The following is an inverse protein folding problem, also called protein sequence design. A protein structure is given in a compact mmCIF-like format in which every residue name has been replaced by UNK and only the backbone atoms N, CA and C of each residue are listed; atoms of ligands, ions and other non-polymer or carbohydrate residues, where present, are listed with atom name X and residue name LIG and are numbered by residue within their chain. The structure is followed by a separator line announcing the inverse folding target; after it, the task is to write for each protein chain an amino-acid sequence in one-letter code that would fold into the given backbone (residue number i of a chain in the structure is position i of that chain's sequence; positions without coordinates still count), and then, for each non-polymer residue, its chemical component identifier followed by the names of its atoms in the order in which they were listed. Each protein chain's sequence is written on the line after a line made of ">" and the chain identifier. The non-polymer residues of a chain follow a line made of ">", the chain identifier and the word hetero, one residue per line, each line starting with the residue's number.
data_IF_570201476115
#
_entry.id   IF_570201476115
#
_cell.length_a   1.000
_cell.length_b   1.000
_cell.length_c   1.000
_cell.angle_alpha   90.00
_cell.angle_beta   90.00
_cell.angle_gamma   90.00
#
_symmetry.space_group_name_H-M   'P 1'
#
loop_
_entity.id
_entity.type
_entity.pdbx_description
1 polymer ?
2 polymer ?
3 non-polymer ?
4 non-polymer ?
5 non-polymer ?
6 non-polymer ?
7 non-polymer ?
8 water ?
#
# COMPACT_ATOMS: atom_id res chain seq x y z
N UNK A 2 0.26 15.98 11.19
CA UNK A 2 -1.11 16.52 11.24
C UNK A 2 -1.77 16.62 9.87
N UNK A 3 -0.95 16.68 8.83
CA UNK A 3 -1.49 16.79 7.48
C UNK A 3 -2.21 15.51 7.09
N UNK A 4 -3.42 15.64 6.61
CA UNK A 4 -4.19 14.45 6.25
C UNK A 4 -4.54 14.59 4.76
N UNK A 5 -4.74 13.46 4.08
CA UNK A 5 -4.94 13.57 2.63
C UNK A 5 -5.95 12.56 2.12
N UNK A 6 -6.56 12.89 1.00
CA UNK A 6 -7.43 11.97 0.30
C UNK A 6 -6.97 11.93 -1.17
N UNK A 7 -6.79 10.70 -1.69
CA UNK A 7 -6.36 10.48 -3.09
C UNK A 7 -7.28 9.48 -3.77
N UNK A 8 -7.67 9.79 -4.99
CA UNK A 8 -8.19 8.83 -5.94
C UNK A 8 -7.04 8.47 -6.87
N UNK A 9 -6.80 7.18 -7.02
CA UNK A 9 -5.75 6.71 -7.92
C UNK A 9 -6.38 5.88 -9.03
N UNK A 10 -5.72 5.95 -10.18
CA UNK A 10 -6.16 5.17 -11.37
C UNK A 10 -4.93 4.60 -12.07
N UNK A 11 -4.99 3.34 -12.49
CA UNK A 11 -3.94 2.66 -13.23
C UNK A 11 -4.57 2.12 -14.50
N UNK A 12 -4.06 2.55 -15.65
CA UNK A 12 -4.56 2.15 -16.97
C UNK A 12 -3.44 1.38 -17.65
N UNK A 13 -3.70 0.14 -18.05
CA UNK A 13 -2.74 -0.68 -18.79
C UNK A 13 -3.27 -0.86 -20.21
N UNK A 14 -2.56 -0.31 -21.19
CA UNK A 14 -2.93 -0.45 -22.57
C UNK A 14 -2.03 -1.52 -23.20
N UNK A 15 -2.64 -2.63 -23.64
CA UNK A 15 -1.87 -3.75 -24.18
C UNK A 15 -1.73 -3.65 -25.68
N UNK A 16 -2.78 -3.23 -26.39
CA UNK A 16 -2.67 -2.91 -27.80
C UNK A 16 -3.80 -1.93 -28.15
N UNK A 17 -3.99 -1.66 -29.44
CA UNK A 17 -4.94 -0.60 -29.88
C UNK A 17 -6.39 -0.89 -29.50
N UNK A 18 -6.70 -2.13 -29.20
CA UNK A 18 -8.09 -2.50 -28.97
C UNK A 18 -8.34 -3.04 -27.56
N UNK A 19 -7.32 -3.05 -26.72
CA UNK A 19 -7.39 -3.78 -25.47
C UNK A 19 -6.66 -3.02 -24.39
N UNK A 20 -7.38 -2.68 -23.32
CA UNK A 20 -6.84 -1.98 -22.18
C UNK A 20 -7.64 -2.38 -20.94
N UNK A 21 -7.03 -2.19 -19.78
CA UNK A 21 -7.72 -2.47 -18.53
C UNK A 21 -7.46 -1.33 -17.55
N UNK A 22 -8.50 -0.95 -16.81
CA UNK A 22 -8.42 0.13 -15.85
C UNK A 22 -8.72 -0.32 -14.43
N UNK A 23 -8.12 0.37 -13.48
CA UNK A 23 -8.32 0.09 -12.07
C UNK A 23 -8.30 1.41 -11.32
N UNK A 24 -9.12 1.53 -10.29
CA UNK A 24 -9.25 2.78 -9.56
C UNK A 24 -9.68 2.54 -8.14
N UNK A 25 -9.18 3.41 -7.24
CA UNK A 25 -9.50 3.28 -5.82
C UNK A 25 -9.35 4.63 -5.11
N UNK A 26 -9.98 4.71 -3.94
CA UNK A 26 -9.92 5.91 -3.09
C UNK A 26 -9.31 5.61 -1.74
N UNK A 27 -8.40 6.48 -1.30
CA UNK A 27 -7.58 6.27 -0.11
C UNK A 27 -7.63 7.50 0.79
N UNK A 28 -7.86 7.27 2.08
CA UNK A 28 -7.72 8.30 3.12
C UNK A 28 -6.40 8.03 3.83
N UNK A 29 -5.40 8.87 3.58
CA UNK A 29 -4.00 8.55 3.88
C UNK A 29 -3.67 7.17 3.28
N UNK A 30 -3.28 6.20 4.12
CA UNK A 30 -2.99 4.83 3.67
C UNK A 30 -4.17 3.88 3.81
N UNK A 31 -5.35 4.40 4.16
CA UNK A 31 -6.50 3.56 4.42
C UNK A 31 -7.37 3.53 3.18
N UNK A 32 -7.56 2.36 2.57
CA UNK A 32 -8.44 2.29 1.40
C UNK A 32 -9.88 2.45 1.83
N UNK A 33 -10.56 3.44 1.24
CA UNK A 33 -11.97 3.69 1.57
C UNK A 33 -12.91 3.45 0.42
N UNK A 34 -12.42 3.42 -0.81
CA UNK A 34 -13.31 3.17 -1.92
C UNK A 34 -12.59 2.33 -2.94
N UNK A 35 -13.36 1.49 -3.63
CA UNK A 35 -12.91 0.81 -4.83
C UNK A 35 -13.74 1.27 -6.02
N UNK A 36 -13.36 0.79 -7.20
CA UNK A 36 -14.17 1.02 -8.39
C UNK A 36 -14.57 -0.30 -9.03
N UNK A 37 -15.87 -0.51 -9.25
CA UNK A 37 -16.34 -1.65 -10.04
C UNK A 37 -16.32 -1.23 -11.50
N UNK A 38 -15.35 -1.78 -12.24
CA UNK A 38 -15.05 -1.29 -13.58
C UNK A 38 -16.11 -1.72 -14.59
N UNK A 39 -16.74 -2.88 -14.40
CA UNK A 39 -17.77 -3.30 -15.35
C UNK A 39 -19.05 -2.50 -15.19
N UNK A 40 -19.67 -2.55 -14.00
CA UNK A 40 -20.86 -1.74 -13.80
C UNK A 40 -20.54 -0.25 -13.74
N UNK A 41 -19.27 0.12 -13.62
CA UNK A 41 -18.90 1.51 -13.55
C UNK A 41 -19.48 2.20 -12.33
N UNK A 42 -19.13 1.72 -11.14
CA UNK A 42 -19.77 2.21 -9.92
C UNK A 42 -18.77 2.31 -8.80
N UNK A 43 -19.07 3.14 -7.81
CA UNK A 43 -18.20 3.25 -6.63
C UNK A 43 -18.51 2.11 -5.68
N UNK A 44 -17.47 1.49 -5.14
CA UNK A 44 -17.59 0.52 -4.06
C UNK A 44 -17.21 1.22 -2.75
N UNK A 45 -18.18 1.32 -1.84
CA UNK A 45 -17.98 1.92 -0.53
C UNK A 45 -17.53 0.83 0.44
N UNK A 46 -16.26 0.88 0.84
CA UNK A 46 -15.66 -0.18 1.63
C UNK A 46 -16.06 -0.14 3.11
N UNK A 47 -16.54 0.98 3.64
CA UNK A 47 -16.89 1.06 5.05
C UNK A 47 -18.28 1.66 5.17
N UNK A 48 -18.92 1.40 6.31
CA UNK A 48 -20.22 1.99 6.60
C UNK A 48 -20.21 3.50 6.42
N UNK A 49 -19.06 4.13 6.61
CA UNK A 49 -18.95 5.59 6.61
C UNK A 49 -18.27 6.13 5.35
N UNK A 50 -18.18 5.32 4.28
CA UNK A 50 -17.49 5.75 3.08
C UNK A 50 -18.26 6.78 2.27
N UNK A 51 -19.56 6.91 2.50
CA UNK A 51 -20.28 8.03 1.90
C UNK A 51 -19.82 9.37 2.43
N UNK A 52 -19.10 9.38 3.55
CA UNK A 52 -18.79 10.64 4.20
C UNK A 52 -20.08 11.35 4.55
N UNK A 53 -20.11 12.65 4.34
CA UNK A 53 -21.29 13.43 4.59
C UNK A 53 -22.04 13.77 3.32
N UNK A 54 -21.63 13.21 2.19
CA UNK A 54 -22.24 13.55 0.90
C UNK A 54 -23.56 12.81 0.72
N UNK A 55 -24.46 13.47 0.00
CA UNK A 55 -25.74 12.87 -0.31
C UNK A 55 -25.58 11.86 -1.44
N UNK A 56 -26.62 11.04 -1.60
CA UNK A 56 -26.64 10.09 -2.71
C UNK A 56 -26.67 10.81 -4.05
N UNK A 57 -27.32 11.98 -4.11
CA UNK A 57 -27.32 12.76 -5.34
C UNK A 57 -25.90 13.19 -5.70
N UNK A 58 -25.16 13.73 -4.70
CA UNK A 58 -23.77 14.13 -4.91
C UNK A 58 -22.91 12.95 -5.38
N UNK A 59 -23.07 11.79 -4.73
CA UNK A 59 -22.22 10.64 -5.04
C UNK A 59 -22.55 10.04 -6.40
N UNK A 60 -23.82 10.07 -6.80
CA UNK A 60 -24.19 9.59 -8.12
C UNK A 60 -23.74 10.55 -9.22
N UNK A 61 -23.80 11.87 -8.96
CA UNK A 61 -23.22 12.81 -9.92
C UNK A 61 -21.71 12.59 -10.06
N UNK A 62 -21.03 12.27 -8.95
CA UNK A 62 -19.60 11.97 -9.03
C UNK A 62 -19.35 10.72 -9.85
N UNK A 63 -20.12 9.66 -9.60
CA UNK A 63 -20.03 8.43 -10.39
C UNK A 63 -20.17 8.72 -11.88
N UNK A 64 -21.17 9.51 -12.24
CA UNK A 64 -21.38 9.86 -13.65
C UNK A 64 -20.20 10.66 -14.21
N UNK A 65 -19.65 11.56 -13.39
CA UNK A 65 -18.47 12.31 -13.82
C UNK A 65 -17.33 11.37 -14.14
N UNK A 66 -17.12 10.38 -13.27
CA UNK A 66 -16.02 9.44 -13.45
C UNK A 66 -16.26 8.57 -14.69
N UNK A 67 -17.52 8.24 -14.97
CA UNK A 67 -17.84 7.46 -16.16
C UNK A 67 -17.54 8.25 -17.44
N UNK A 68 -18.14 9.44 -17.58
CA UNK A 68 -17.81 10.30 -18.71
C UNK A 68 -16.29 10.42 -18.90
N UNK A 69 -15.57 10.59 -17.79
CA UNK A 69 -14.13 10.78 -17.84
C UNK A 69 -13.42 9.54 -18.37
N UNK A 70 -13.74 8.37 -17.80
CA UNK A 70 -13.11 7.14 -18.25
C UNK A 70 -13.37 6.89 -19.73
N UNK A 71 -14.61 7.14 -20.17
CA UNK A 71 -14.91 7.09 -21.58
C UNK A 71 -13.90 7.91 -22.37
N UNK A 72 -13.89 9.24 -22.13
CA UNK A 72 -13.03 10.12 -22.90
C UNK A 72 -11.57 9.70 -22.88
N UNK A 73 -11.07 9.32 -21.69
CA UNK A 73 -9.65 9.01 -21.52
C UNK A 73 -9.26 7.75 -22.28
N UNK A 74 -9.87 6.61 -21.92
CA UNK A 74 -9.48 5.37 -22.60
C UNK A 74 -10.14 5.23 -23.97
N UNK A 75 -10.66 6.32 -24.55
CA UNK A 75 -10.85 6.37 -25.99
C UNK A 75 -9.77 7.19 -26.68
N UNK A 76 -9.56 8.43 -26.23
CA UNK A 76 -8.63 9.32 -26.91
C UNK A 76 -7.22 8.77 -26.84
N UNK A 77 -6.85 8.16 -25.70
CA UNK A 77 -5.52 7.56 -25.55
C UNK A 77 -5.28 6.53 -26.64
N UNK A 78 -6.22 5.61 -26.79
CA UNK A 78 -6.01 4.54 -27.80
C UNK A 78 -5.99 5.20 -29.19
N UNK A 79 -6.96 6.07 -29.47
CA UNK A 79 -7.01 6.66 -30.81
C UNK A 79 -5.63 7.21 -31.19
N UNK A 80 -4.94 7.84 -30.25
CA UNK A 80 -3.64 8.42 -30.58
C UNK A 80 -2.51 7.39 -30.57
N UNK A 81 -2.55 6.44 -29.63
CA UNK A 81 -1.53 5.39 -29.54
C UNK A 81 -1.69 4.31 -30.60
N UNK A 82 -2.80 4.31 -31.32
CA UNK A 82 -2.93 3.46 -32.50
C UNK A 82 -1.85 3.78 -33.52
N UNK A 83 -1.41 5.03 -33.58
CA UNK A 83 -0.40 5.44 -34.58
C UNK A 83 0.98 4.97 -34.10
N UNK A 84 1.27 5.18 -32.82
CA UNK A 84 2.58 4.83 -32.28
C UNK A 84 2.48 3.52 -31.50
N UNK A 85 2.19 2.44 -32.22
CA UNK A 85 2.25 1.11 -31.64
C UNK A 85 3.71 0.76 -31.32
N UNK A 86 3.95 -0.49 -30.88
CA UNK A 86 5.24 -0.95 -30.37
C UNK A 86 5.61 -0.23 -29.07
N UNK A 87 5.13 1.00 -28.91
CA UNK A 87 5.02 1.60 -27.58
C UNK A 87 4.24 0.65 -26.66
N UNK A 88 3.32 -0.12 -27.24
CA UNK A 88 2.58 -1.10 -26.45
C UNK A 88 3.53 -2.21 -25.99
N UNK A 89 3.28 -2.78 -24.82
CA UNK A 89 2.26 -2.38 -23.85
C UNK A 89 2.72 -1.15 -23.08
N UNK A 90 1.85 -0.21 -22.69
CA UNK A 90 2.27 0.87 -21.80
C UNK A 90 1.25 1.05 -20.68
N UNK A 91 1.66 1.79 -19.64
CA UNK A 91 0.89 1.98 -18.41
C UNK A 91 0.86 3.44 -17.97
N UNK A 92 -0.33 3.90 -17.62
CA UNK A 92 -0.59 5.27 -17.16
C UNK A 92 -1.07 5.20 -15.71
N UNK A 93 -0.48 6.04 -14.86
CA UNK A 93 -0.91 6.19 -13.49
C UNK A 93 -1.38 7.62 -13.24
N UNK A 94 -2.49 7.75 -12.53
CA UNK A 94 -3.04 9.04 -12.15
C UNK A 94 -3.22 9.04 -10.62
N UNK A 95 -2.78 10.12 -9.98
CA UNK A 95 -3.01 10.35 -8.56
C UNK A 95 -3.64 11.72 -8.42
N UNK A 96 -4.91 11.78 -8.04
CA UNK A 96 -5.59 13.07 -7.89
C UNK A 96 -6.14 13.18 -6.47
N UNK A 97 -6.03 14.34 -5.85
CA UNK A 97 -6.57 14.47 -4.51
C UNK A 97 -6.27 15.80 -3.87
N UNK A 98 -6.27 15.77 -2.54
CA UNK A 98 -6.05 16.98 -1.75
C UNK A 98 -5.40 16.61 -0.43
N UNK A 99 -4.74 17.61 0.12
CA UNK A 99 -4.04 17.50 1.39
C UNK A 99 -4.49 18.71 2.22
N UNK A 100 -4.88 18.46 3.46
CA UNK A 100 -5.23 19.52 4.40
C UNK A 100 -4.06 19.70 5.35
N UNK A 101 -3.59 20.94 5.37
CA UNK A 101 -2.45 21.31 6.24
C UNK A 101 -2.97 21.60 7.65
N UNK A 102 -2.05 21.83 8.58
CA UNK A 102 -2.44 21.95 9.99
C UNK A 102 -3.29 23.19 10.24
N UNK A 103 -3.03 24.29 9.51
CA UNK A 103 -3.84 25.47 9.65
C UNK A 103 -5.20 25.43 8.98
N UNK A 104 -5.53 24.35 8.26
CA UNK A 104 -6.75 24.24 7.51
C UNK A 104 -6.65 24.61 6.04
N UNK A 105 -5.48 24.95 5.56
CA UNK A 105 -5.36 25.38 4.18
C UNK A 105 -5.42 24.16 3.26
N UNK A 106 -6.28 24.17 2.24
CA UNK A 106 -6.35 23.03 1.33
C UNK A 106 -5.33 23.16 0.21
N UNK A 107 -4.84 22.01 -0.22
CA UNK A 107 -3.85 21.96 -1.29
C UNK A 107 -4.25 20.81 -2.21
N UNK A 108 -4.62 21.10 -3.42
CA UNK A 108 -5.00 20.06 -4.34
C UNK A 108 -3.84 19.58 -5.19
N UNK A 109 -3.97 18.37 -5.71
CA UNK A 109 -3.00 17.92 -6.69
C UNK A 109 -3.63 16.93 -7.67
N UNK A 110 -2.92 16.76 -8.78
CA UNK A 110 -3.36 15.92 -9.88
C UNK A 110 -2.08 15.65 -10.66
N UNK A 111 -1.48 14.49 -10.40
CA UNK A 111 -0.23 14.12 -11.08
C UNK A 111 -0.47 12.90 -11.96
N UNK A 112 0.20 12.85 -13.10
CA UNK A 112 0.11 11.74 -14.05
C UNK A 112 1.51 11.18 -14.29
N UNK A 113 1.60 9.87 -14.46
CA UNK A 113 2.82 9.16 -14.82
C UNK A 113 2.57 8.27 -16.05
N UNK A 114 3.59 8.15 -16.86
CA UNK A 114 3.58 7.30 -18.05
C UNK A 114 4.75 6.35 -17.96
N UNK A 115 4.45 5.05 -17.97
CA UNK A 115 5.44 3.98 -17.79
C UNK A 115 6.34 4.28 -16.59
N UNK A 116 5.72 4.71 -15.49
CA UNK A 116 6.40 4.93 -14.23
C UNK A 116 7.22 6.21 -14.12
N UNK A 117 7.21 7.07 -15.15
CA UNK A 117 7.92 8.35 -15.12
C UNK A 117 6.91 9.50 -15.07
N UNK A 118 7.29 10.62 -14.44
CA UNK A 118 6.39 11.78 -14.36
C UNK A 118 6.06 12.28 -15.75
N UNK A 119 4.77 12.36 -16.07
CA UNK A 119 4.33 12.88 -17.36
C UNK A 119 3.94 14.35 -17.24
N UNK A 120 3.00 14.66 -16.36
CA UNK A 120 2.58 16.04 -16.17
C UNK A 120 1.94 16.17 -14.79
N UNK A 121 1.56 17.39 -14.45
CA UNK A 121 0.82 17.67 -13.22
C UNK A 121 -0.01 18.94 -13.41
N UNK A 122 -0.86 19.25 -12.43
CA UNK A 122 -1.74 20.42 -12.49
C UNK A 122 -1.36 21.36 -11.36
N UNK A 123 -0.83 22.54 -11.69
CA UNK A 123 -0.23 23.42 -10.68
C UNK A 123 -1.15 24.55 -10.22
N UNK A 124 -1.66 25.36 -11.15
CA UNK A 124 -2.63 26.40 -10.76
C UNK A 124 -3.92 26.19 -11.54
N UNK A 125 -4.04 26.85 -12.69
CA UNK A 125 -5.15 26.64 -13.59
C UNK A 125 -4.73 26.01 -14.91
N UNK A 126 -3.50 25.45 -14.97
CA UNK A 126 -2.97 24.96 -16.23
C UNK A 126 -2.26 23.62 -16.03
N UNK A 127 -2.36 22.78 -17.05
CA UNK A 127 -1.64 21.52 -17.10
C UNK A 127 -0.19 21.77 -17.50
N UNK A 128 0.74 21.45 -16.62
CA UNK A 128 2.15 21.71 -16.86
C UNK A 128 2.86 20.38 -17.12
N UNK A 129 3.61 20.26 -18.23
CA UNK A 129 4.34 19.02 -18.48
C UNK A 129 5.55 18.91 -17.56
N UNK A 130 5.94 17.68 -17.30
CA UNK A 130 7.12 17.46 -16.50
C UNK A 130 8.37 17.86 -17.29
N UNK A 131 9.38 18.41 -16.61
CA UNK A 131 10.61 18.81 -17.34
C UNK A 131 11.26 17.64 -18.05
N UNK A 132 11.52 16.55 -17.31
CA UNK A 132 12.17 15.37 -17.83
C UNK A 132 11.57 14.86 -19.13
N UNK A 133 10.42 14.19 -19.05
CA UNK A 133 9.72 13.77 -20.25
C UNK A 133 9.53 14.94 -21.22
N UNK A 134 9.45 14.62 -22.50
CA UNK A 134 9.55 15.67 -23.50
C UNK A 134 8.27 15.99 -24.24
N UNK A 135 8.29 15.74 -25.56
CA UNK A 135 7.21 16.13 -26.44
C UNK A 135 5.91 15.40 -26.13
N UNK A 136 5.98 14.19 -25.57
CA UNK A 136 4.75 13.52 -25.16
C UNK A 136 4.01 14.34 -24.10
N UNK A 137 4.73 14.76 -23.05
CA UNK A 137 4.11 15.56 -22.00
C UNK A 137 3.58 16.86 -22.56
N UNK A 138 4.31 17.44 -23.51
CA UNK A 138 3.87 18.69 -24.14
C UNK A 138 2.61 18.47 -24.97
N UNK A 139 2.55 17.36 -25.69
CA UNK A 139 1.35 17.06 -26.47
C UNK A 139 0.15 16.90 -25.55
N UNK A 140 0.29 16.07 -24.51
CA UNK A 140 -0.83 15.84 -23.61
C UNK A 140 -1.28 17.15 -22.97
N UNK A 141 -0.33 17.96 -22.51
CA UNK A 141 -0.69 19.25 -21.91
C UNK A 141 -1.35 20.17 -22.92
N UNK A 142 -0.91 20.16 -24.17
CA UNK A 142 -1.51 21.01 -25.19
C UNK A 142 -2.97 20.64 -25.41
N UNK A 143 -3.25 19.34 -25.54
CA UNK A 143 -4.63 18.90 -25.74
C UNK A 143 -5.50 19.21 -24.52
N UNK A 144 -4.93 19.12 -23.31
CA UNK A 144 -5.74 19.38 -22.12
C UNK A 144 -5.97 20.87 -21.91
N UNK A 145 -4.93 21.69 -22.09
CA UNK A 145 -5.02 23.13 -21.96
C UNK A 145 -5.79 23.79 -23.10
N UNK A 146 -6.01 23.11 -24.22
CA UNK A 146 -6.65 23.83 -25.31
C UNK A 146 -7.93 23.17 -25.81
N UNK A 147 -7.89 21.89 -26.18
CA UNK A 147 -9.09 21.28 -26.76
C UNK A 147 -10.17 21.03 -25.72
N UNK A 148 -9.80 20.66 -24.50
CA UNK A 148 -10.77 20.15 -23.55
C UNK A 148 -11.29 21.26 -22.67
N UNK A 149 -12.61 21.42 -22.66
CA UNK A 149 -13.31 22.57 -22.11
C UNK A 149 -13.10 22.72 -20.62
N UNK A 150 -14.16 22.60 -19.84
CA UNK A 150 -14.04 22.71 -18.41
C UNK A 150 -13.66 21.41 -17.76
N UNK A 151 -12.99 20.49 -18.47
CA UNK A 151 -12.39 19.40 -17.74
C UNK A 151 -11.24 19.95 -16.89
N UNK A 152 -10.55 20.98 -17.38
CA UNK A 152 -9.60 21.67 -16.52
C UNK A 152 -10.32 22.35 -15.36
N UNK A 153 -11.40 23.09 -15.64
CA UNK A 153 -12.16 23.75 -14.58
C UNK A 153 -12.79 22.74 -13.63
N UNK A 154 -13.30 21.63 -14.16
CA UNK A 154 -13.87 20.60 -13.30
C UNK A 154 -12.82 19.98 -12.40
N UNK A 155 -11.65 19.64 -12.96
CA UNK A 155 -10.57 19.13 -12.13
C UNK A 155 -10.24 20.13 -11.02
N UNK A 156 -10.17 21.41 -11.38
CA UNK A 156 -9.88 22.47 -10.42
C UNK A 156 -10.85 22.44 -9.24
N UNK A 157 -12.15 22.55 -9.54
CA UNK A 157 -13.15 22.57 -8.48
C UNK A 157 -13.16 21.28 -7.69
N UNK A 158 -12.86 20.14 -8.35
CA UNK A 158 -12.88 18.86 -7.67
C UNK A 158 -11.74 18.74 -6.69
N UNK A 159 -10.54 19.13 -7.09
CA UNK A 159 -9.42 18.88 -6.19
C UNK A 159 -9.22 19.98 -5.17
N UNK A 160 -9.83 21.16 -5.37
CA UNK A 160 -9.63 22.27 -4.44
C UNK A 160 -10.81 22.56 -3.52
N UNK A 161 -12.04 22.31 -3.95
CA UNK A 161 -13.21 22.46 -3.10
C UNK A 161 -13.86 21.12 -2.75
N UNK A 162 -14.20 20.30 -3.74
CA UNK A 162 -14.92 19.06 -3.45
C UNK A 162 -14.09 18.09 -2.62
N UNK A 163 -12.82 17.91 -2.97
CA UNK A 163 -11.97 16.96 -2.26
C UNK A 163 -11.76 17.30 -0.77
N UNK A 164 -11.42 18.55 -0.37
CA UNK A 164 -11.29 18.84 1.09
C UNK A 164 -12.56 18.58 1.87
N UNK A 165 -13.69 19.01 1.31
CA UNK A 165 -15.00 18.77 1.91
C UNK A 165 -15.25 17.27 2.11
N UNK A 166 -14.94 16.46 1.09
CA UNK A 166 -15.13 15.02 1.23
C UNK A 166 -14.21 14.42 2.27
N UNK A 167 -12.94 14.83 2.27
CA UNK A 167 -11.97 14.31 3.22
C UNK A 167 -12.44 14.54 4.66
N UNK A 168 -12.84 15.77 4.97
CA UNK A 168 -13.26 16.08 6.33
C UNK A 168 -14.54 15.34 6.69
N UNK A 169 -15.49 15.27 5.74
CA UNK A 169 -16.70 14.51 5.98
C UNK A 169 -16.42 13.04 6.24
N UNK A 170 -15.40 12.49 5.58
CA UNK A 170 -14.97 11.11 5.82
C UNK A 170 -14.42 10.94 7.22
N UNK A 171 -13.52 11.85 7.64
CA UNK A 171 -12.94 11.76 8.97
C UNK A 171 -14.02 11.81 10.03
N UNK A 172 -15.00 12.69 9.83
CA UNK A 172 -16.10 12.81 10.79
C UNK A 172 -16.98 11.57 10.76
N UNK A 173 -17.43 11.15 9.58
CA UNK A 173 -18.29 9.99 9.49
C UNK A 173 -17.59 8.75 10.02
N UNK A 174 -16.27 8.70 9.90
CA UNK A 174 -15.51 7.55 10.35
C UNK A 174 -14.87 7.78 11.70
N UNK A 175 -15.47 8.69 12.48
CA UNK A 175 -14.94 9.12 13.77
C UNK A 175 -14.47 7.95 14.62
N UNK A 176 -15.38 7.04 14.97
CA UNK A 176 -15.03 5.96 15.88
C UNK A 176 -13.98 5.03 15.27
N UNK A 177 -13.90 4.94 13.94
CA UNK A 177 -12.91 4.08 13.33
C UNK A 177 -11.54 4.72 13.30
N UNK A 178 -11.46 5.98 12.85
CA UNK A 178 -10.15 6.59 12.68
C UNK A 178 -9.52 6.97 14.02
N UNK A 179 -10.32 7.06 15.08
CA UNK A 179 -9.79 7.38 16.40
C UNK A 179 -9.54 6.14 17.24
N UNK A 180 -9.69 4.94 16.67
CA UNK A 180 -9.60 3.72 17.44
C UNK A 180 -8.17 3.49 17.91
N UNK A 181 -8.04 2.73 19.01
CA UNK A 181 -6.75 2.26 19.52
C UNK A 181 -6.79 0.74 19.53
N UNK A 182 -5.81 0.09 18.88
CA UNK A 182 -5.72 -1.37 18.86
C UNK A 182 -4.36 -1.80 19.42
N UNK A 183 -4.41 -2.67 20.42
CA UNK A 183 -3.17 -3.10 21.11
C UNK A 183 -2.42 -4.16 20.31
N UNK A 184 -1.11 -3.99 20.11
CA UNK A 184 -0.30 -5.03 19.45
C UNK A 184 -0.12 -6.23 20.37
N UNK A 185 0.35 -7.33 19.79
CA UNK A 185 0.95 -8.40 20.55
C UNK A 185 2.37 -8.56 20.04
N UNK A 186 3.25 -9.18 20.82
CA UNK A 186 4.63 -9.34 20.39
C UNK A 186 5.10 -10.76 20.61
N UNK A 187 6.18 -11.13 19.93
CA UNK A 187 6.75 -12.46 20.10
C UNK A 187 8.15 -12.47 19.50
N UNK A 188 8.96 -13.40 19.96
CA UNK A 188 10.36 -13.43 19.53
C UNK A 188 10.59 -14.64 18.62
N UNK A 189 11.57 -14.50 17.74
CA UNK A 189 12.00 -15.63 16.93
C UNK A 189 13.44 -15.38 16.54
N UNK A 190 14.08 -16.40 15.97
CA UNK A 190 15.40 -16.22 15.39
C UNK A 190 15.28 -15.81 13.92
N UNK A 191 16.23 -15.02 13.48
CA UNK A 191 16.25 -14.60 12.10
C UNK A 191 17.32 -15.40 11.41
N UNK A 192 17.64 -15.03 10.17
CA UNK A 192 18.67 -15.77 9.43
C UNK A 192 20.03 -15.58 10.10
N UNK A 193 20.80 -16.64 10.14
CA UNK A 193 22.08 -16.61 10.83
C UNK A 193 22.95 -15.47 10.28
N UNK A 194 23.40 -14.53 11.12
CA UNK A 194 24.37 -13.52 10.65
C UNK A 194 25.72 -14.11 10.31
N UNK A 195 25.99 -15.34 10.76
CA UNK A 195 27.31 -15.91 10.72
C UNK A 195 27.51 -17.05 11.72
N UNK A 196 28.57 -17.82 11.53
CA UNK A 196 28.91 -18.84 12.53
C UNK A 196 29.24 -18.17 13.84
N UNK A 197 28.67 -18.69 14.91
CA UNK A 197 28.87 -18.09 16.21
C UNK A 197 28.10 -16.81 16.45
N UNK A 198 27.07 -16.55 15.64
CA UNK A 198 26.31 -15.32 15.78
C UNK A 198 24.83 -15.66 15.68
N UNK A 199 24.00 -14.86 16.32
CA UNK A 199 22.55 -15.04 16.32
C UNK A 199 21.91 -13.76 15.83
N UNK A 200 20.74 -13.90 15.21
CA UNK A 200 19.86 -12.81 14.85
C UNK A 200 18.63 -12.93 15.69
N UNK A 201 18.38 -11.95 16.55
CA UNK A 201 17.20 -11.94 17.38
C UNK A 201 16.13 -11.10 16.72
N UNK A 202 14.90 -11.60 16.68
CA UNK A 202 13.80 -10.89 16.06
C UNK A 202 12.69 -10.73 17.07
N UNK A 203 12.20 -9.51 17.21
CA UNK A 203 11.02 -9.17 17.99
C UNK A 203 9.95 -8.69 17.01
N UNK A 204 8.88 -9.47 16.89
CA UNK A 204 7.73 -9.15 16.05
C UNK A 204 6.69 -8.43 16.90
N UNK A 205 6.16 -7.32 16.40
CA UNK A 205 5.07 -6.56 17.02
C UNK A 205 3.96 -6.46 15.99
N UNK A 206 2.80 -7.00 16.29
CA UNK A 206 1.77 -7.07 15.26
C UNK A 206 0.41 -6.75 15.83
N UNK A 207 -0.40 -6.10 15.03
CA UNK A 207 -1.76 -5.80 15.38
C UNK A 207 -1.99 -4.43 15.99
N UNK A 208 -1.03 -3.53 15.92
CA UNK A 208 -1.22 -2.25 16.57
C UNK A 208 -1.80 -1.20 15.63
N UNK A 209 -2.55 -0.26 16.22
CA UNK A 209 -3.05 0.92 15.53
C UNK A 209 -3.36 1.97 16.59
N UNK A 210 -2.95 3.21 16.40
CA UNK A 210 -2.30 3.76 15.18
C UNK A 210 -0.85 3.34 14.96
N UNK A 211 -0.24 3.86 13.89
CA UNK A 211 1.08 3.43 13.43
C UNK A 211 2.28 3.82 14.30
N UNK A 212 2.27 4.95 15.03
CA UNK A 212 3.42 5.23 15.89
C UNK A 212 3.58 4.15 16.95
N UNK A 213 4.81 3.65 17.07
CA UNK A 213 5.10 2.55 17.98
C UNK A 213 6.57 2.69 18.33
N UNK A 214 6.95 2.11 19.47
CA UNK A 214 8.34 2.13 19.90
C UNK A 214 8.73 0.72 20.24
N UNK A 215 9.87 0.27 19.73
CA UNK A 215 10.30 -1.12 19.90
C UNK A 215 11.82 -1.13 19.97
N UNK A 216 12.37 -1.74 21.01
CA UNK A 216 13.82 -1.76 21.09
C UNK A 216 14.30 -3.04 21.78
N UNK A 217 15.47 -3.52 21.36
CA UNK A 217 16.16 -4.54 22.12
C UNK A 217 16.94 -3.85 23.22
N UNK A 218 16.87 -4.42 24.44
CA UNK A 218 17.38 -3.84 25.67
C UNK A 218 18.23 -4.85 26.41
N UNK A 219 19.18 -4.34 27.21
CA UNK A 219 19.83 -5.14 28.25
C UNK A 219 19.51 -4.39 29.54
N UNK A 220 18.48 -4.84 30.24
CA UNK A 220 17.93 -4.03 31.31
C UNK A 220 17.43 -2.72 30.72
N UNK A 221 18.10 -1.62 31.08
CA UNK A 221 17.69 -0.29 30.66
C UNK A 221 18.60 0.31 29.60
N UNK A 222 19.63 -0.44 29.22
CA UNK A 222 20.51 0.03 28.13
C UNK A 222 19.92 -0.39 26.77
N UNK A 223 19.51 0.58 25.97
CA UNK A 223 19.07 0.28 24.61
C UNK A 223 20.26 -0.24 23.81
N UNK A 224 20.04 -1.32 23.08
CA UNK A 224 21.13 -1.89 22.29
C UNK A 224 21.25 -1.10 20.99
N UNK A 225 22.45 -0.57 20.71
CA UNK A 225 22.60 0.37 19.59
C UNK A 225 22.53 -0.31 18.24
N UNK A 226 22.81 -1.60 18.18
CA UNK A 226 22.74 -2.31 16.93
C UNK A 226 21.35 -2.67 16.48
N UNK A 227 20.28 -2.30 17.19
CA UNK A 227 18.94 -2.67 16.77
C UNK A 227 18.61 -2.06 15.41
N UNK A 228 17.97 -2.85 14.56
CA UNK A 228 17.47 -2.41 13.26
C UNK A 228 15.97 -2.58 13.27
N UNK A 229 15.27 -1.53 12.88
CA UNK A 229 13.83 -1.53 12.78
C UNK A 229 13.45 -1.76 11.33
N UNK A 230 12.60 -2.77 11.09
CA UNK A 230 12.06 -2.97 9.77
C UNK A 230 11.16 -1.80 9.35
N UNK A 231 10.62 -1.90 8.13
CA UNK A 231 9.54 -1.04 7.72
C UNK A 231 8.24 -1.46 8.41
N UNK A 232 7.34 -0.51 8.63
CA UNK A 232 6.05 -0.86 9.21
C UNK A 232 5.18 -1.42 8.10
N UNK A 233 4.68 -2.61 8.28
CA UNK A 233 4.04 -3.37 7.22
C UNK A 233 2.56 -3.53 7.55
N UNK A 234 1.71 -3.63 6.54
CA UNK A 234 0.27 -3.72 6.81
C UNK A 234 -0.20 -5.15 7.07
N UNK A 235 -1.16 -5.24 7.97
CA UNK A 235 -2.01 -6.41 8.16
C UNK A 235 -3.34 -6.12 7.51
N UNK A 236 -4.06 -7.17 7.15
CA UNK A 236 -5.46 -6.98 6.80
C UNK A 236 -6.23 -6.42 8.00
N UNK A 237 -7.31 -5.70 7.71
CA UNK A 237 -8.19 -5.08 8.70
C UNK A 237 -7.53 -3.94 9.48
N UNK A 238 -6.55 -3.26 8.91
CA UNK A 238 -6.18 -1.96 9.43
C UNK A 238 -5.32 -1.95 10.66
N UNK A 239 -4.43 -2.92 10.84
CA UNK A 239 -3.39 -2.83 11.85
C UNK A 239 -2.04 -2.98 11.19
N UNK A 240 -1.00 -2.88 12.00
CA UNK A 240 0.35 -2.77 11.47
C UNK A 240 1.26 -3.80 12.12
N UNK A 241 2.38 -4.03 11.44
CA UNK A 241 3.33 -5.05 11.84
C UNK A 241 4.71 -4.43 11.76
N UNK A 242 5.58 -4.81 12.70
CA UNK A 242 6.93 -4.30 12.72
C UNK A 242 7.89 -5.36 13.28
N UNK A 243 9.02 -5.54 12.60
CA UNK A 243 10.12 -6.39 13.05
C UNK A 243 11.24 -5.50 13.57
N UNK A 244 11.75 -5.81 14.77
CA UNK A 244 12.98 -5.23 15.29
C UNK A 244 13.99 -6.36 15.50
N UNK A 245 15.21 -6.18 15.01
CA UNK A 245 16.17 -7.27 14.96
C UNK A 245 17.51 -6.82 15.51
N UNK A 246 18.30 -7.78 15.95
CA UNK A 246 19.61 -7.47 16.51
C UNK A 246 20.52 -8.65 16.25
N UNK A 247 21.71 -8.40 15.77
CA UNK A 247 22.70 -9.44 15.62
C UNK A 247 23.64 -9.42 16.83
N UNK A 248 23.89 -10.58 17.42
CA UNK A 248 24.72 -10.67 18.62
C UNK A 248 25.62 -11.90 18.54
N UNK A 249 26.80 -11.81 19.14
CA UNK A 249 27.61 -13.00 19.30
C UNK A 249 26.87 -14.03 20.16
N UNK A 250 27.03 -15.30 19.79
CA UNK A 250 26.64 -16.40 20.67
C UNK A 250 27.38 -16.28 22.00
N UNK A 251 26.63 -16.35 23.10
CA UNK A 251 27.20 -16.10 24.41
C UNK A 251 27.00 -14.69 24.91
N UNK A 252 26.44 -13.81 24.10
CA UNK A 252 26.08 -12.47 24.56
C UNK A 252 24.62 -12.18 24.33
N UNK A 253 23.84 -13.19 23.94
CA UNK A 253 22.41 -13.02 23.76
C UNK A 253 21.63 -13.07 25.07
N UNK A 254 22.20 -13.73 26.09
CA UNK A 254 21.54 -13.92 27.37
C UNK A 254 21.38 -12.58 28.09
N UNK A 255 20.17 -12.30 28.54
CA UNK A 255 19.85 -11.06 29.22
C UNK A 255 19.16 -10.03 28.36
N UNK A 256 19.14 -10.22 27.04
CA UNK A 256 18.50 -9.29 26.12
C UNK A 256 17.01 -9.49 26.17
N UNK A 257 16.29 -8.38 26.08
CA UNK A 257 14.84 -8.41 26.00
C UNK A 257 14.39 -7.44 24.93
N UNK A 258 13.19 -7.66 24.43
CA UNK A 258 12.52 -6.75 23.54
C UNK A 258 11.47 -5.98 24.33
N UNK A 259 11.43 -4.66 24.16
CA UNK A 259 10.51 -3.78 24.85
C UNK A 259 9.68 -3.00 23.84
N UNK A 260 8.36 -3.04 24.03
CA UNK A 260 7.39 -2.46 23.10
C UNK A 260 6.55 -1.46 23.89
N UNK A 261 6.47 -0.22 23.38
CA UNK A 261 5.61 0.83 23.89
C UNK A 261 4.66 1.30 22.78
N UNK A 262 3.40 1.48 23.13
CA UNK A 262 2.41 1.91 22.17
C UNK A 262 1.31 2.64 22.92
N UNK A 263 0.73 3.65 22.25
CA UNK A 263 -0.32 4.46 22.86
C UNK A 263 -1.43 3.57 23.43
N UNK A 264 -1.75 2.47 22.75
CA UNK A 264 -2.80 1.60 23.25
C UNK A 264 -2.43 0.94 24.57
N UNK A 265 -1.16 0.90 24.92
CA UNK A 265 -0.73 0.12 26.08
C UNK A 265 -0.84 0.88 27.38
N UNK A 266 -0.98 2.21 27.31
CA UNK A 266 -1.18 3.07 28.48
C UNK A 266 -0.17 2.75 29.57
N UNK A 267 1.11 2.91 29.23
CA UNK A 267 2.18 2.81 30.19
C UNK A 267 2.57 1.41 30.60
N UNK A 268 1.88 0.37 30.10
CA UNK A 268 2.19 -1.02 30.43
C UNK A 268 2.92 -1.66 29.25
N UNK A 269 4.23 -1.44 29.20
CA UNK A 269 5.02 -1.92 28.06
C UNK A 269 4.99 -3.44 27.96
N UNK A 270 5.22 -3.96 26.77
CA UNK A 270 5.41 -5.39 26.59
C UNK A 270 6.89 -5.67 26.70
N UNK A 271 7.27 -6.63 27.55
CA UNK A 271 8.66 -7.05 27.72
C UNK A 271 8.74 -8.54 27.47
N UNK A 272 9.66 -8.94 26.60
CA UNK A 272 9.88 -10.35 26.29
C UNK A 272 11.36 -10.63 26.37
N UNK A 273 11.78 -11.65 27.12
CA UNK A 273 13.19 -11.99 27.25
C UNK A 273 13.59 -13.07 26.26
N UNK A 274 14.74 -12.89 25.62
CA UNK A 274 15.26 -13.89 24.71
C UNK A 274 15.60 -15.17 25.47
N UNK A 275 15.07 -16.31 25.00
CA UNK A 275 15.35 -17.62 25.58
C UNK A 275 16.24 -18.47 24.70
N UNK A 276 15.92 -18.54 23.40
CA UNK A 276 16.82 -19.20 22.47
C UNK A 276 16.96 -20.66 22.83
N UNK A 277 18.19 -21.15 22.85
CA UNK A 277 18.49 -22.48 23.36
C UNK A 277 19.15 -22.42 24.72
N UNK A 278 18.89 -21.34 25.45
CA UNK A 278 19.45 -21.21 26.80
C UNK A 278 18.78 -22.16 27.77
N UNK A 279 17.49 -22.43 27.57
CA UNK A 279 16.74 -23.34 28.45
C UNK A 279 16.79 -24.73 27.85
N UNK A 280 17.36 -25.72 28.55
CA UNK A 280 17.42 -27.12 28.11
C UNK A 280 16.06 -27.69 27.70
N UNK B 3 11.33 -1.55 -11.92
CA UNK B 3 11.91 -1.87 -10.62
C UNK B 3 11.50 -3.26 -10.16
N UNK B 4 12.39 -3.93 -9.48
CA UNK B 4 12.13 -5.30 -9.14
C UNK B 4 11.21 -5.38 -7.93
N UNK B 5 10.34 -6.39 -7.84
CA UNK B 5 9.49 -6.53 -6.66
C UNK B 5 10.29 -6.99 -5.44
N UNK B 6 10.08 -6.31 -4.32
CA UNK B 6 10.51 -6.74 -3.01
C UNK B 6 9.37 -7.49 -2.32
N UNK B 7 9.71 -8.60 -1.66
CA UNK B 7 8.75 -9.51 -1.07
C UNK B 7 9.06 -9.63 0.41
N UNK B 8 8.03 -9.46 1.25
CA UNK B 8 8.16 -9.63 2.72
C UNK B 8 7.02 -10.55 3.20
N UNK B 9 7.32 -11.62 3.95
CA UNK B 9 6.34 -12.61 4.40
C UNK B 9 6.30 -12.58 5.91
N UNK B 10 5.09 -12.59 6.47
CA UNK B 10 4.98 -12.48 7.92
C UNK B 10 3.61 -12.98 8.35
N UNK B 11 3.56 -13.55 9.55
CA UNK B 11 2.27 -13.99 10.08
C UNK B 11 1.67 -12.87 10.93
N UNK B 12 0.35 -12.92 11.08
CA UNK B 12 -0.38 -11.93 11.84
C UNK B 12 -0.28 -12.18 13.35
N UNK B 13 -0.27 -13.44 13.77
CA UNK B 13 -0.11 -13.82 15.17
C UNK B 13 1.11 -14.71 15.35
N UNK B 14 1.60 -14.87 16.59
CA UNK B 14 2.65 -15.88 16.82
C UNK B 14 2.25 -17.23 16.24
N UNK B 15 3.18 -17.86 15.52
CA UNK B 15 2.91 -19.20 14.97
C UNK B 15 2.74 -20.21 16.09
N UNK B 16 1.66 -20.98 16.05
CA UNK B 16 1.46 -22.09 16.96
C UNK B 16 0.89 -23.24 16.15
N UNK B 17 1.58 -24.38 16.17
CA UNK B 17 1.06 -25.54 15.47
C UNK B 17 -0.34 -25.86 15.99
N UNK B 18 -1.26 -26.11 15.07
CA UNK B 18 -2.64 -26.34 15.43
C UNK B 18 -3.46 -25.12 15.77
N UNK B 19 -2.99 -23.91 15.46
CA UNK B 19 -3.71 -22.68 15.81
C UNK B 19 -3.92 -21.83 14.57
N UNK B 20 -5.18 -21.49 14.28
CA UNK B 20 -5.49 -20.68 13.11
C UNK B 20 -4.81 -19.31 13.21
N UNK B 21 -4.45 -18.76 12.05
CA UNK B 21 -3.52 -17.65 11.92
C UNK B 21 -3.70 -17.08 10.51
N UNK B 22 -2.92 -16.05 10.18
CA UNK B 22 -2.97 -15.45 8.86
C UNK B 22 -1.56 -15.23 8.35
N UNK B 23 -1.32 -15.68 7.13
CA UNK B 23 -0.04 -15.46 6.45
C UNK B 23 -0.20 -14.29 5.49
N UNK B 24 0.68 -13.30 5.63
CA UNK B 24 0.70 -12.07 4.84
C UNK B 24 1.90 -12.10 3.93
N UNK B 25 1.72 -11.63 2.69
CA UNK B 25 2.84 -11.39 1.78
C UNK B 25 2.69 -10.01 1.18
N UNK B 26 3.61 -9.12 1.53
CA UNK B 26 3.60 -7.74 1.10
C UNK B 26 4.64 -7.57 0.01
N UNK B 27 4.18 -7.17 -1.18
CA UNK B 27 5.00 -7.12 -2.38
C UNK B 27 5.01 -5.69 -2.88
N UNK B 28 6.19 -5.08 -3.01
CA UNK B 28 6.21 -3.64 -3.20
C UNK B 28 7.41 -3.20 -4.06
N UNK B 29 7.35 -1.94 -4.47
CA UNK B 29 8.43 -1.35 -5.22
C UNK B 29 8.63 -1.87 -6.62
N UNK B 30 7.61 -2.46 -7.23
CA UNK B 30 7.75 -2.99 -8.58
C UNK B 30 7.13 -2.05 -9.62
N UNK B 31 7.51 -2.27 -10.90
CA UNK B 31 6.99 -1.60 -12.09
C UNK B 31 7.44 -2.35 -13.33
N UNK B 32 6.55 -2.66 -14.31
CA UNK B 32 5.14 -2.24 -14.43
C UNK B 32 4.18 -3.05 -13.54
N UNK B 33 2.87 -2.82 -13.57
CA UNK B 33 2.00 -3.41 -12.56
C UNK B 33 1.72 -4.89 -12.80
N UNK B 34 1.87 -5.38 -14.02
CA UNK B 34 1.62 -6.78 -14.30
C UNK B 34 2.54 -7.66 -13.46
N UNK B 35 1.94 -8.61 -12.74
CA UNK B 35 2.67 -9.39 -11.74
C UNK B 35 1.82 -10.61 -11.44
N UNK B 36 2.48 -11.69 -11.05
CA UNK B 36 1.79 -12.88 -10.57
C UNK B 36 2.32 -13.16 -9.18
N UNK B 37 1.50 -12.93 -8.17
CA UNK B 37 1.79 -13.27 -6.78
C UNK B 37 0.87 -14.42 -6.39
N UNK B 38 1.46 -15.50 -5.92
CA UNK B 38 0.68 -16.58 -5.33
C UNK B 38 1.18 -16.89 -3.93
N UNK B 39 0.26 -17.15 -3.01
CA UNK B 39 0.60 -17.80 -1.76
C UNK B 39 0.55 -19.31 -2.01
N UNK B 40 1.59 -20.02 -1.58
CA UNK B 40 1.71 -21.46 -1.81
C UNK B 40 1.66 -22.25 -0.51
N UNK B 41 0.92 -23.37 -0.56
CA UNK B 41 0.93 -24.41 0.47
C UNK B 41 1.54 -25.68 -0.11
N UNK B 42 2.69 -26.07 0.40
CA UNK B 42 3.39 -27.26 -0.06
C UNK B 42 3.64 -27.17 -1.56
N UNK B 43 4.04 -25.99 -2.03
CA UNK B 43 4.30 -25.78 -3.44
C UNK B 43 3.07 -25.55 -4.30
N UNK B 44 1.86 -25.78 -3.79
CA UNK B 44 0.64 -25.58 -4.55
C UNK B 44 0.05 -24.20 -4.27
N UNK B 45 -0.48 -23.57 -5.31
CA UNK B 45 -1.15 -22.28 -5.14
C UNK B 45 -2.37 -22.42 -4.24
N UNK B 46 -2.55 -21.43 -3.37
CA UNK B 46 -3.68 -21.33 -2.47
C UNK B 46 -4.78 -20.53 -3.16
N UNK B 47 -5.93 -21.15 -3.37
CA UNK B 47 -7.04 -20.48 -4.04
C UNK B 47 -7.68 -19.41 -3.16
N UNK B 48 -8.02 -19.75 -1.91
CA UNK B 48 -8.74 -18.83 -1.01
C UNK B 48 -7.75 -17.84 -0.42
N UNK B 49 -7.45 -16.81 -1.20
CA UNK B 49 -6.56 -15.74 -0.79
C UNK B 49 -7.30 -14.41 -0.96
N UNK B 50 -6.84 -13.41 -0.22
CA UNK B 50 -7.33 -12.05 -0.36
C UNK B 50 -6.15 -11.14 -0.71
N UNK B 51 -6.42 -10.07 -1.45
CA UNK B 51 -5.36 -9.11 -1.75
C UNK B 51 -5.92 -7.70 -1.81
N UNK B 52 -5.10 -6.72 -1.42
CA UNK B 52 -5.52 -5.34 -1.53
C UNK B 52 -5.61 -4.93 -2.99
N UNK B 53 -6.41 -3.89 -3.25
CA UNK B 53 -6.44 -3.30 -4.58
C UNK B 53 -5.09 -2.64 -4.83
N UNK B 54 -4.72 -2.61 -6.10
CA UNK B 54 -3.39 -2.13 -6.47
C UNK B 54 -3.21 -0.69 -6.07
N UNK B 55 -2.03 -0.36 -5.59
CA UNK B 55 -1.73 1.00 -5.18
C UNK B 55 -0.27 1.27 -5.51
N UNK B 56 0.12 2.53 -5.41
CA UNK B 56 1.50 2.90 -5.72
C UNK B 56 1.97 4.03 -4.79
N UNK B 57 3.29 4.15 -4.66
CA UNK B 57 3.91 5.13 -3.78
C UNK B 57 4.24 6.38 -4.59
N UNK B 58 4.86 7.36 -3.91
CA UNK B 58 5.15 8.63 -4.52
C UNK B 58 6.09 8.48 -5.71
N UNK B 59 6.99 7.49 -5.68
CA UNK B 59 7.87 7.30 -6.82
C UNK B 59 7.22 6.47 -7.92
N UNK B 60 5.95 6.12 -7.79
CA UNK B 60 5.12 5.42 -8.78
C UNK B 60 5.32 3.90 -8.79
N UNK B 61 6.16 3.34 -7.93
CA UNK B 61 6.26 1.88 -7.84
C UNK B 61 5.04 1.31 -7.12
N UNK B 62 4.62 0.11 -7.52
CA UNK B 62 3.36 -0.46 -7.05
C UNK B 62 3.56 -1.29 -5.78
N UNK B 63 2.47 -1.47 -5.02
CA UNK B 63 2.53 -2.36 -3.88
C UNK B 63 1.17 -3.02 -3.65
N UNK B 64 1.22 -4.24 -3.14
CA UNK B 64 0.07 -5.10 -2.88
C UNK B 64 0.32 -5.84 -1.59
N UNK B 65 -0.75 -6.14 -0.86
CA UNK B 65 -0.70 -7.01 0.31
C UNK B 65 -1.59 -8.22 0.05
N UNK B 66 -1.04 -9.41 0.20
CA UNK B 66 -1.76 -10.67 0.12
C UNK B 66 -1.92 -11.24 1.52
N UNK B 67 -3.03 -11.92 1.77
CA UNK B 67 -3.15 -12.65 3.02
C UNK B 67 -4.10 -13.80 2.83
N UNK B 68 -3.89 -14.86 3.62
CA UNK B 68 -4.76 -16.03 3.62
C UNK B 68 -4.79 -16.63 5.01
N UNK B 69 -5.89 -17.24 5.40
CA UNK B 69 -5.94 -17.96 6.69
C UNK B 69 -5.03 -19.17 6.58
N UNK B 70 -4.34 -19.50 7.65
CA UNK B 70 -3.53 -20.74 7.64
C UNK B 70 -3.35 -21.29 9.04
N UNK B 71 -2.96 -22.55 9.14
CA UNK B 71 -2.67 -23.15 10.45
C UNK B 71 -1.27 -23.72 10.35
N UNK B 72 -0.27 -23.12 11.00
CA UNK B 72 1.09 -23.69 10.99
C UNK B 72 1.09 -25.13 11.49
N UNK B 73 1.91 -25.95 10.84
CA UNK B 73 2.02 -27.38 11.12
C UNK B 73 3.47 -27.79 10.89
N UNK B 74 3.96 -28.69 11.73
CA UNK B 74 5.34 -29.17 11.59
C UNK B 74 5.61 -29.68 10.17
N UNK B 75 4.60 -30.29 9.55
CA UNK B 75 4.77 -30.88 8.23
C UNK B 75 4.61 -29.91 7.07
N UNK B 76 3.90 -28.79 7.23
CA UNK B 76 3.45 -27.99 6.09
C UNK B 76 4.40 -26.82 5.80
N UNK B 77 4.65 -26.58 4.51
CA UNK B 77 5.53 -25.50 4.06
C UNK B 77 4.71 -24.42 3.34
N UNK B 78 4.91 -23.17 3.74
CA UNK B 78 4.19 -22.03 3.21
C UNK B 78 5.15 -21.03 2.59
N UNK B 79 4.71 -20.40 1.50
CA UNK B 79 5.61 -19.50 0.80
C UNK B 79 4.81 -18.46 0.02
N UNK B 80 5.53 -17.47 -0.50
CA UNK B 80 5.01 -16.46 -1.39
C UNK B 80 5.86 -16.48 -2.65
N UNK B 81 5.23 -16.67 -3.80
CA UNK B 81 5.89 -16.80 -5.09
C UNK B 81 5.53 -15.62 -5.98
N UNK B 82 6.54 -14.92 -6.51
CA UNK B 82 6.35 -13.73 -7.32
C UNK B 82 7.04 -13.95 -8.67
N UNK B 83 6.28 -13.84 -9.75
CA UNK B 83 6.89 -13.70 -11.06
C UNK B 83 6.57 -12.32 -11.60
N UNK B 84 7.57 -11.71 -12.24
CA UNK B 84 7.49 -10.35 -12.76
C UNK B 84 8.36 -10.27 -14.00
N UNK B 85 8.13 -9.24 -14.83
CA UNK B 85 8.90 -9.13 -16.07
C UNK B 85 10.36 -8.82 -15.80
N UNK B 86 10.69 -8.33 -14.61
CA UNK B 86 12.06 -8.06 -14.20
C UNK B 86 12.77 -9.28 -13.62
N UNK B 87 12.06 -10.40 -13.47
CA UNK B 87 12.61 -11.61 -12.90
C UNK B 87 12.73 -12.65 -14.01
N UNK B 88 13.87 -13.32 -14.04
CA UNK B 88 14.10 -14.38 -15.03
C UNK B 88 13.31 -15.64 -14.72
N UNK B 89 13.12 -15.94 -13.44
CA UNK B 89 12.35 -17.05 -12.92
C UNK B 89 11.55 -16.55 -11.73
N UNK B 90 10.43 -17.20 -11.41
CA UNK B 90 9.70 -16.81 -10.20
C UNK B 90 10.61 -16.80 -8.99
N UNK B 91 10.57 -15.72 -8.24
CA UNK B 91 11.17 -15.68 -6.92
C UNK B 91 10.23 -16.38 -5.95
N UNK B 92 10.78 -17.12 -5.00
CA UNK B 92 9.98 -17.71 -3.93
C UNK B 92 10.60 -17.33 -2.58
N UNK B 93 9.80 -16.75 -1.69
CA UNK B 93 10.21 -16.44 -0.33
C UNK B 93 9.44 -17.35 0.62
N UNK B 94 10.15 -18.20 1.34
CA UNK B 94 9.45 -19.20 2.20
C UNK B 94 9.24 -18.65 3.60
N UNK B 95 8.13 -19.01 4.22
CA UNK B 95 7.85 -18.56 5.59
C UNK B 95 8.41 -19.59 6.57
N UNK B 96 9.13 -19.10 7.57
CA UNK B 96 9.67 -20.01 8.61
C UNK B 96 9.40 -19.37 9.96
N UNK B 97 9.56 -20.13 11.05
CA UNK B 97 9.29 -19.62 12.42
C UNK B 97 7.79 -19.31 12.50
X LIG C 1 -4.68 -7.26 -27.75
X LIG C 1 -4.63 -8.47 -28.67
X LIG C 1 -5.74 -9.45 -28.31
X LIG C 1 -5.57 -9.85 -26.86
X LIG C 1 -5.51 -8.59 -25.98
X LIG C 1 -5.18 -8.89 -24.55
X LIG C 1 -3.77 -8.17 -30.95
X LIG C 1 -4.11 -7.53 -32.27
X LIG C 1 -4.71 -7.99 -30.01
X LIG C 1 -5.65 -10.58 -29.15
X LIG C 1 -6.63 -10.70 -26.49
X LIG C 1 -4.49 -7.72 -26.45
X LIG C 1 -3.84 -9.30 -24.52
X LIG C 1 -2.73 -8.81 -30.76
X LIG D 1 -7.82 15.52 -16.88
X LIG D 1 -8.10 14.02 -17.02
X LIG D 1 -7.04 13.40 -17.96
X LIG D 1 -5.62 13.57 -17.38
X LIG D 1 -4.76 12.31 -17.61
X LIG D 1 -4.10 12.47 -18.99
X LIG D 1 -3.72 11.14 -19.65
X LIG D 1 -2.19 10.87 -19.67
X LIG D 1 -1.91 9.92 -20.85
X LIG D 1 -0.97 10.16 -22.06
X LIG D 1 -0.04 9.05 -22.63
X LIG D 1 -1.08 8.07 -23.26
X LIG D 1 -0.82 7.51 -24.69
X LIG D 1 0.41 8.21 -25.26
X LIG D 1 0.84 7.55 -26.60
X LIG D 1 0.25 8.46 -27.73
X LIG D 1 1.00 8.53 -29.08
X LIG D 1 2.40 9.19 -28.91
X LIG D 1 1.79 11.15 -30.45
X LIG D 1 2.34 10.81 -31.88
X LIG D 1 4.36 9.99 -32.90
X LIG D 1 5.42 8.87 -32.68
X LIG D 1 5.83 8.29 -33.97
X LIG D 1 4.71 7.81 -34.79
X LIG D 1 3.76 8.93 -35.08
X LIG D 1 2.51 8.44 -35.82
X LIG D 1 4.91 5.91 -36.27
X LIG D 1 5.19 5.56 -37.75
X LIG D 1 4.97 4.12 -38.04
X LIG D 1 5.56 3.18 -37.05
X LIG D 1 5.34 3.61 -35.57
X LIG D 1 6.18 2.70 -34.61
X LIG D 1 4.47 3.20 -40.17
X LIG D 1 4.79 3.43 -41.65
X LIG D 1 3.63 3.19 -42.56
X LIG D 1 2.29 3.63 -42.12
X LIG D 1 2.01 3.52 -40.61
X LIG D 1 0.93 4.60 -40.18
X LIG D 1 0.41 4.46 -38.66
X LIG D 1 1.16 5.47 -37.75
X LIG D 1 -1.97 3.68 -38.76
X LIG D 1 -3.36 4.21 -38.30
X LIG D 1 -4.34 3.19 -37.82
X LIG D 1 -3.72 2.08 -37.06
X LIG D 1 -2.51 1.52 -37.82
X LIG D 1 -1.98 0.14 -37.24
X LIG D 1 -1.24 0.18 -35.87
X LIG D 1 -0.60 -1.21 -35.60
X LIG D 1 -5.71 1.03 -35.83
X LIG D 1 -6.70 -0.13 -35.65
X LIG D 1 -2.08 3.24 -40.22
X LIG D 1 0.20 3.36 -43.64
X LIG D 1 -0.21 4.83 -43.41
X LIG D 1 4.47 1.72 -39.84
X LIG D 1 1.82 12.68 -30.10
X LIG D 1 1.35 12.86 -28.65
X LIG D 1 0.09 12.55 -28.28
X LIG D 1 -0.23 12.76 -26.79
X LIG D 1 -1.76 12.79 -26.53
X LIG D 1 -2.53 11.46 -26.81
X LIG D 1 -3.82 11.40 -25.94
X LIG D 1 -3.60 12.11 -24.58
X LIG D 1 -4.86 12.62 -23.84
X LIG D 1 -6.15 11.81 -24.13
X LIG D 1 -7.32 12.11 -23.14
X LIG D 1 -7.13 13.40 -22.30
X LIG D 1 -8.50 14.06 -22.01
X LIG D 1 -9.46 13.18 -21.15
X LIG D 1 -10.88 13.82 -21.11
X LIG D 1 -11.94 12.92 -20.45
X LIG D 1 2.74 10.45 -29.56
X LIG D 1 -4.68 0.97 -36.87
X LIG D 1 1.39 2.81 -42.97
X LIG D 1 3.21 8.67 -28.21
X LIG D 1 3.66 10.28 -31.68
X LIG D 1 3.26 9.62 -33.88
X LIG D 1 2.79 8.46 -37.21
X LIG D 1 5.28 7.30 -36.06
X LIG D 1 5.67 5.04 -35.34
X LIG D 1 5.28 2.12 -33.70
X LIG D 1 6.94 3.08 -37.35
X LIG D 1 5.51 3.81 -39.38
X LIG D 1 3.20 3.85 -39.79
X LIG D 1 0.61 6.76 -37.97
X LIG D 1 -1.01 4.80 -38.65
X LIG D 1 -1.46 2.56 -37.94
X LIG D 1 0.27 -1.52 -36.67
X LIG D 1 -2.16 0.44 -34.84
X LIG D 1 -1.07 -0.40 -38.17
X LIG D 1 -5.80 1.98 -35.12
X LIG D 1 -5.31 3.84 -37.01
X LIG D 1 -2.84 3.84 -41.06
X LIG D 1 -1.39 2.26 -40.63
X LIG D 1 1.53 5.87 -40.28
X LIG D 1 -0.47 2.67 -44.35
X LIG D 1 3.88 3.81 -43.80
X LIG D 1 5.53 1.06 -40.04
X LIG D 1 3.46 1.13 -39.34
X LIG D 1 4.36 6.34 -38.58
X LIG D 1 6.73 7.22 -33.74
X LIG D 1 6.57 9.40 -32.03
X LIG D 1 3.16 13.13 -30.08
X LIG E 1 -16.96 19.79 -18.42
X LIG E 1 -16.46 18.74 -17.59
X LIG E 1 -18.15 19.29 -19.22
X LIG E 1 -19.11 18.67 -18.34
X LIG E 1 -18.80 20.43 -20.01
X LIG E 1 -19.98 19.91 -20.67
X LIG E 1 -19.18 21.57 -19.13
X LIG E 1 -19.72 22.66 -19.96
X LIG E 1 -18.01 22.08 -18.34
X LIG E 1 -17.31 20.96 -17.58
X LIG E 1 -18.46 23.11 -17.35
X LIG E 1 -17.32 23.54 -16.65
X LIG E 1 -11.92 5.14 -11.81
X LIG E 1 -16.16 8.01 -3.83
X LIG E 1 -12.49 15.80 -13.67
X LIG E 1 -14.49 13.83 -3.62
X LIG E 1 -9.77 11.90 -12.37
X LIG E 1 -9.54 13.28 -5.85
X LIG E 1 -16.18 17.10 -19.65
X LIG E 1 -17.68 16.43 -17.83
X LIG E 1 -11.43 5.82 -10.56
X LIG E 1 -12.49 5.83 -9.39
X LIG E 1 -11.92 5.60 -8.00
X LIG E 1 -13.03 5.51 -6.90
X LIG E 1 -13.20 6.85 -6.18
X LIG E 1 -14.51 14.41 -15.98
X LIG E 1 -15.31 10.33 -4.07
X LIG E 1 -12.44 12.38 -13.06
X LIG E 1 -13.02 14.24 -5.76
X LIG E 1 -10.95 13.82 -9.24
X LIG E 1 -15.22 14.89 -17.31
X LIG E 1 -14.58 6.96 -5.53
X LIG E 1 -12.96 14.83 -15.89
X LIG E 1 -14.36 9.32 -4.81
X LIG E 1 -13.30 13.52 -13.73
X LIG E 1 -15.25 11.77 -4.69
X LIG E 1 -11.98 12.83 -11.61
X LIG E 1 -13.23 12.73 -5.53
X LIG E 1 -9.97 13.07 -10.13
X LIG E 1 -11.53 14.59 -5.78
X LIG E 1 -10.34 14.39 -7.96
X LIG E 1 -15.14 16.34 -17.38
X LIG E 1 -14.69 7.94 -4.36
X LIG E 1 -12.41 14.56 -14.45
X LIG E 1 -14.00 12.51 -4.27
X LIG E 1 -10.67 12.17 -11.17
X LIG E 1 -10.76 13.65 -6.68
X LIG E 1 -16.40 17.14 -18.15
X LIG F 1 -5.09 1.89 8.27
X LIG G 1 -6.90 6.31 8.59
X LIG G 1 -5.63 6.81 7.91
X LIG G 1 -5.05 8.04 8.60
X LIG G 1 -6.08 9.15 8.87
X LIG G 1 -4.41 7.69 9.83
X LIG G 1 -3.25 8.54 10.03
X LIG G 1 -2.00 7.76 9.59
X LIG G 1 -1.65 6.45 10.81
X LIG G 1 -2.88 5.83 11.46
X LIG G 1 -0.72 7.00 11.87
X LIG G 1 -1.17 5.20 10.12
X LIG G 1 -7.35 8.63 9.52
X LIG G 1 -7.91 7.44 8.72
#
# INVERSE_FOLDING_TARGET
>A
QEHVSFHVIQIFSFVNQSWARGQGSGWLDELQTHGWDSESGTIIFLHQWSKGQFSNEELSDLELLFRFYLFGLTREIQDHASQDYSKYPFEVQVKAGCELHSGGSPEGFFQVAFNGLDLLSFQQTTWVPSPGCGSLAQSVCHLLNHQYEGVTETVYNLIRSTCPRFLLGLLDAGKMYVHRQVRPEAWLSSGPSPGPGRLQLVCHVSGFYPKPVWVMWMRGEQEQQGTQLGDILPNANGTWYLRATLDVADGEAAGLSCRVKHSSLEGQDIILYWRGSLVP
>B
IQRTPKIQVYSRHPAENGKSNFLNCYVSGFHPSDIEVDLLKNGERIEKVEHSDLSFSKDWSFYLLYYTEFTPTEKDEYACRVNHVTLSQPKIVKWDRD
>C hetero
1 NAG C1 C2 C3 C4 C5 C6 C7 C8 N2 O3 O4 O5 O6 O7
>D hetero
1 A1CB4 C01 C02 C03 C04 C05 C06 C07 C08 C09 C10 C11 C12 C13 C14 C15 C16 C17 C18 C21 C22 C24 C25 C26 C27 C28 C30 C33 C34 C35 C36 C37 C39 C43 C44 C45 C46 C47 C49 C50 C51 C54 C55 C56 C57 C58 C60 C61 C62 C67 C69 C71 C76 C78 C80 C86 C87 C88 C89 C90 C91 C92 C93 C94 C95 C96 C97 C98 C99 CA0 CA1 N20 N66 N75 O19 O23 O29 O31 O32 O38 O40 O41 O42 O48 O52 O53 O59 O63 O64 O65 O68 O70 O72 O73 O74 O77 O79 O81 O82 O83 O84 O85 OA2
>E hetero
1 MK0 C1 O1 C2 O2 C3 O3 C4 O4 C5 O5 C6 O6 CAA CAB CAC CAD CAE CAF OAG OAL CAM CAN CAO CAP CAQ CAR CAS CAT CAU CAV CAX CAY CAZ CBA CBB CBC CBD CBE CBF CBG CBH OBI CBL CBM CBN CBO CBP PBV
>F hetero
1 CL CL
>G hetero
1 KZF C3' C2' C1' C6' N C1 C2 S O1 O2 O3 C5' C4'
#
